data_IF_188821401197
#
_entry.id   IF_188821401197
#
_cell.length_a   1.000
_cell.length_b   1.000
_cell.length_c   1.000
_cell.angle_alpha   90.00
_cell.angle_beta   90.00
_cell.angle_gamma   90.00
#
_symmetry.space_group_name_H-M   'P 1'
#
loop_
_entity.id
_entity.type
_entity.pdbx_description
1 polymer ?
#
# COMPACT_ATOMS: atom_id res chain seq x y z
N UNK A 1 -8.56 24.57 -6.23
CA UNK A 1 -7.61 24.80 -5.03
C UNK A 1 -7.53 23.43 -3.79
N UNK A 2 -8.46 22.94 -3.56
CA UNK A 2 -8.36 22.00 -2.84
C UNK A 2 -7.99 20.59 -3.37
N UNK A 3 -8.34 20.06 -4.78
CA UNK A 3 -8.38 18.86 -5.39
C UNK A 3 -6.56 19.11 -6.10
N UNK A 4 -6.05 19.73 -6.02
CA UNK A 4 -4.30 19.85 -6.24
C UNK A 4 -4.21 20.07 -5.43
N UNK A 5 -4.26 20.20 -3.65
CA UNK A 5 -3.63 20.27 -2.56
C UNK A 5 -3.89 18.38 -2.86
N UNK A 6 -4.87 17.68 -2.76
CA UNK A 6 -4.90 16.63 -2.63
C UNK A 6 -3.69 15.72 -3.11
N UNK A 7 -4.16 16.00 -4.55
CA UNK A 7 -2.88 15.28 -5.57
C UNK A 7 -1.61 15.49 -4.87
N UNK A 8 -1.24 16.70 -4.55
CA UNK A 8 -0.31 17.11 -3.96
C UNK A 8 0.33 16.13 -2.92
N UNK A 9 -0.47 16.09 -2.04
CA UNK A 9 -0.45 15.16 -0.90
C UNK A 9 -0.75 13.68 -0.91
N UNK A 10 -0.92 13.34 -2.02
CA UNK A 10 -1.31 12.06 -2.52
C UNK A 10 0.27 11.56 -2.96
N UNK A 11 0.50 12.10 -3.69
CA UNK A 11 2.17 12.31 -4.63
C UNK A 11 2.96 12.29 -3.35
N UNK A 12 3.29 13.37 -2.06
CA UNK A 12 3.92 12.94 -1.28
C UNK A 12 3.70 12.06 -0.18
N UNK A 13 2.39 11.16 0.06
CA UNK A 13 2.75 9.93 0.30
C UNK A 13 3.66 8.89 -0.40
N UNK A 14 3.16 9.03 -1.70
CA UNK A 14 4.06 7.67 -2.34
C UNK A 14 5.74 8.35 -2.51
N UNK A 15 6.24 9.24 -2.10
CA UNK A 15 7.20 10.09 -2.25
C UNK A 15 8.11 9.22 -1.04
N UNK A 16 7.06 9.82 0.68
CA UNK A 16 7.61 9.22 1.78
C UNK A 16 7.63 7.54 2.19
N UNK A 17 6.55 7.02 1.29
CA UNK A 17 6.56 5.22 1.16
C UNK A 17 8.26 4.92 0.99
N UNK A 18 8.13 5.01 -0.42
CA UNK A 18 9.68 4.74 -1.05
C UNK A 18 10.51 5.29 -0.06
N UNK A 19 10.90 6.26 0.78
CA UNK A 19 11.95 6.96 1.50
C UNK A 19 11.85 6.00 2.71
N UNK A 20 10.39 5.67 3.43
CA UNK A 20 10.24 4.38 4.77
C UNK A 20 10.89 3.47 4.00
N UNK A 21 10.82 2.84 2.92
CA UNK A 21 11.59 1.51 2.25
C UNK A 21 12.82 1.69 2.14
N UNK A 22 13.33 2.74 1.71
CA UNK A 22 14.75 2.99 1.68
C UNK A 22 15.30 2.81 2.96
N UNK A 23 14.87 3.74 3.65
CA UNK A 23 15.66 3.70 5.66
C UNK A 23 15.52 1.89 5.72
N UNK A 24 14.25 1.18 5.74
CA UNK A 24 14.60 0.12 5.98
C UNK A 24 15.03 -0.89 5.50
N UNK A 25 15.34 -0.42 3.95
CA UNK A 25 16.80 -1.28 3.58
C UNK A 25 17.83 -1.19 4.18
N UNK A 26 18.04 0.27 4.36
CA UNK A 26 19.26 0.78 4.77
C UNK A 26 20.13 0.75 6.12
N UNK A 27 19.16 0.21 7.42
CA UNK A 27 19.00 -0.10 8.64
C UNK A 27 19.19 -1.45 8.59
N UNK A 28 18.96 -2.17 7.71
CA UNK A 28 18.44 -3.94 7.86
C UNK A 28 19.50 -4.90 6.81
N UNK A 29 20.44 -3.63 6.25
CA UNK A 29 21.53 -4.15 5.36
C UNK A 29 22.46 -4.92 5.69
N UNK A 30 22.84 -5.14 7.01
CA UNK A 30 23.54 -6.12 8.10
C UNK A 30 22.59 -7.96 7.67
N UNK A 31 21.29 -7.64 7.66
CA UNK A 31 20.47 -8.55 7.50
C UNK A 31 20.27 -8.79 5.88
N UNK A 32 20.89 -8.22 4.66
CA UNK A 32 19.99 -8.55 3.80
C UNK A 32 20.14 -10.09 3.37
N UNK A 33 20.59 -10.96 3.98
CA UNK A 33 20.09 -12.90 3.72
C UNK A 33 19.00 -12.76 4.43
N UNK A 34 18.43 -12.12 5.44
CA UNK A 34 17.50 -12.59 6.42
C UNK A 34 16.34 -11.81 4.70
N UNK A 35 16.64 -10.39 4.22
CA UNK A 35 15.59 -9.52 4.09
C UNK A 35 15.44 -10.45 2.77
N UNK A 36 16.08 -11.01 1.69
CA UNK A 36 15.66 -11.42 0.43
C UNK A 36 15.76 -12.56 0.50
N UNK A 37 16.29 -13.44 1.32
CA UNK A 37 16.05 -14.87 1.14
C UNK A 37 15.59 -15.35 2.90
N UNK A 38 13.94 -15.66 2.47
CA UNK A 38 13.50 -16.26 3.49
C UNK A 38 13.33 -17.87 3.43
N UNK A 39 13.71 -18.38 4.52
CA UNK A 39 13.89 -19.70 4.29
C UNK A 39 13.74 -20.42 5.75
N UNK A 40 13.39 -21.76 6.15
CA UNK A 40 13.15 -22.53 7.69
C UNK A 40 14.38 -22.63 8.04
N UNK A 41 15.57 -22.09 7.37
CA UNK A 41 17.52 -22.47 7.53
C UNK A 41 17.96 -21.05 8.07
N UNK A 42 17.26 -20.38 7.56
CA UNK A 42 17.88 -19.07 7.98
C UNK A 42 16.99 -17.63 8.52
N UNK A 43 16.03 -18.16 8.82
CA UNK A 43 15.41 -17.36 9.92
C UNK A 43 14.99 -18.19 10.90
N UNK A 44 15.83 -17.69 12.10
CA UNK A 44 16.36 -18.84 13.31
C UNK A 44 15.50 -17.76 14.70
N UNK A 45 15.38 -16.39 14.46
CA UNK A 45 15.02 -15.61 15.41
C UNK A 45 13.59 -15.15 14.90
N UNK A 46 12.27 -15.03 16.06
CA UNK A 46 11.45 -14.20 16.06
C UNK A 46 11.37 -12.49 15.34
N UNK A 47 12.95 -12.62 15.58
CA UNK A 47 13.38 -10.57 15.43
C UNK A 47 13.36 -10.74 13.53
N UNK A 48 14.38 -12.05 13.32
CA UNK A 48 14.38 -11.78 11.68
C UNK A 48 12.78 -12.03 11.25
N UNK A 49 11.81 -12.90 11.84
CA UNK A 49 10.65 -13.44 11.14
C UNK A 49 9.99 -11.79 10.98
N UNK A 50 10.17 -11.08 11.65
CA UNK A 50 9.52 -9.78 12.01
C UNK A 50 10.22 -8.97 10.95
N UNK A 51 11.36 -8.69 11.07
CA UNK A 51 12.21 -7.69 10.07
C UNK A 51 11.85 -8.35 8.63
N UNK A 52 11.79 -9.37 8.07
CA UNK A 52 11.24 -9.95 7.20
C UNK A 52 9.94 -9.97 6.55
N UNK A 53 8.86 -9.67 7.57
CA UNK A 53 7.73 -9.64 7.18
C UNK A 53 7.47 -7.96 7.16
N UNK A 54 7.89 -7.24 8.11
CA UNK A 54 7.93 -5.41 7.63
C UNK A 54 8.86 -5.11 6.43
N UNK A 55 9.74 -6.02 5.70
CA UNK A 55 10.54 -5.71 4.76
C UNK A 55 9.49 -5.82 3.65
N UNK A 56 8.75 -7.09 3.70
CA UNK A 56 7.55 -7.40 2.58
C UNK A 56 6.86 -5.88 2.42
N UNK A 57 6.33 -5.61 3.97
CA UNK A 57 4.92 -4.91 3.79
C UNK A 57 5.51 -3.49 2.91
N UNK A 58 7.17 -3.06 3.35
CA UNK A 58 7.69 -1.81 2.67
C UNK A 58 7.89 -2.02 1.48
N UNK A 59 8.08 -3.20 1.18
CA UNK A 59 8.09 -3.57 -0.31
C UNK A 59 6.81 -3.08 -1.56
N UNK A 60 5.79 -3.93 -1.01
CA UNK A 60 4.54 -3.68 -1.42
C UNK A 60 4.27 -2.10 -1.22
N UNK A 61 3.88 -1.82 -0.06
CA UNK A 61 3.34 -0.89 0.06
C UNK A 61 4.70 0.62 -0.68
N UNK A 62 5.82 0.92 -1.14
CA UNK A 62 6.38 1.55 -1.95
C UNK A 62 6.22 0.84 -3.53
N UNK A 63 6.25 -0.34 -4.09
CA UNK A 63 6.23 -0.40 -5.76
C UNK A 63 4.15 -0.30 -5.68
N UNK A 64 3.39 -0.87 -5.03
CA UNK A 64 2.12 -0.61 -5.81
C UNK A 64 1.53 0.45 -6.33
N UNK A 65 1.49 1.72 -4.91
CA UNK A 65 1.49 3.51 -5.01
C UNK A 65 1.73 3.94 -6.39
N UNK A 66 2.97 3.55 -6.59
CA UNK A 66 3.79 3.98 -7.71
C UNK A 66 2.98 3.23 -8.91
N UNK A 67 2.56 1.76 -9.11
CA UNK A 67 1.86 0.98 -9.95
C UNK A 67 1.25 1.76 -10.54
N UNK A 68 0.25 2.43 -9.19
CA UNK A 68 -1.45 2.51 -9.08
C UNK A 68 -1.41 3.64 -9.97
N UNK A 69 -0.50 4.99 -9.67
CA UNK A 69 -0.39 6.48 -9.90
C UNK A 69 0.14 6.18 -11.78
N UNK A 70 0.61 5.26 -11.85
CA UNK A 70 1.32 4.88 -13.58
C UNK A 70 -0.29 4.53 -14.07
N UNK A 71 -0.99 3.72 -13.96
CA UNK A 71 -2.18 3.00 -14.24
C UNK A 71 -2.93 4.43 -14.59
N UNK A 72 -3.56 4.73 -13.26
CA UNK A 72 -4.24 5.78 -13.28
C UNK A 72 -3.94 7.08 -14.56
N UNK A 73 -2.94 7.39 -14.57
CA UNK A 73 -2.20 8.43 -15.31
C UNK A 73 -2.35 7.96 -16.78
N UNK A 74 -2.51 6.66 -17.19
CA UNK A 74 -2.75 6.23 -18.25
C UNK A 74 -4.27 5.72 -18.67
N UNK A 75 -4.98 5.88 -17.82
CA UNK A 75 -6.43 5.94 -18.21
C UNK A 75 -6.97 6.64 -18.04
N UNK A 76 -6.77 8.42 -17.57
CA UNK A 76 -7.04 8.96 -17.67
C UNK A 76 -6.38 9.80 -18.89
N UNK A 77 -5.91 9.46 -19.34
CA UNK A 77 -4.88 9.91 -20.87
C UNK A 77 -5.89 9.26 -22.17
N UNK A 78 -6.96 8.16 -22.08
CA UNK A 78 -7.17 7.70 -22.74
C UNK A 78 -9.00 8.48 -23.54
N UNK A 79 -8.75 8.48 -24.56
CA UNK A 79 -9.96 8.84 -25.29
C UNK A 79 -11.10 7.91 -25.36
N UNK A 80 -12.06 8.15 -24.43
CA UNK A 80 -13.00 7.36 -24.04
C UNK A 80 -14.00 8.23 -23.42
N UNK A 81 -15.64 7.87 -23.99
CA UNK A 81 -16.48 8.54 -23.21
C UNK A 81 -16.60 8.21 -22.15
N UNK A 82 -16.56 9.33 -21.32
CA UNK A 82 -16.43 10.15 -20.01
C UNK A 82 -17.19 8.80 -18.60
N UNK A 83 -18.37 7.87 -19.07
CA UNK A 83 -19.08 7.03 -18.34
C UNK A 83 -18.07 5.53 -18.51
N UNK A 84 -17.47 5.17 -19.45
CA UNK A 84 -16.86 4.04 -19.74
C UNK A 84 -15.22 4.68 -18.84
N UNK A 85 -14.58 5.42 -18.82
CA UNK A 85 -13.72 5.94 -18.63
C UNK A 85 -13.53 6.10 -17.05
N UNK A 86 -14.80 6.37 -16.13
CA UNK A 86 -15.05 6.39 -15.12
C UNK A 86 -15.12 5.16 -14.40
N UNK A 87 -15.63 3.60 -15.10
CA UNK A 87 -16.18 2.78 -14.44
C UNK A 87 -14.78 1.91 -14.49
N UNK A 88 -13.79 2.41 -16.00
CA UNK A 88 -12.36 1.43 -15.97
C UNK A 88 -11.22 1.92 -15.22
N UNK A 89 -11.59 3.16 -14.66
CA UNK A 89 -11.06 4.10 -13.72
C UNK A 89 -10.87 3.18 -12.01
N UNK A 90 -12.14 3.29 -11.69
CA UNK A 90 -12.61 2.53 -10.53
C UNK A 90 -12.29 1.37 -10.40
N UNK A 91 -12.73 0.31 -11.66
CA UNK A 91 -12.01 -0.61 -11.33
C UNK A 91 -11.02 -1.28 -11.14
N UNK A 92 -10.00 -0.54 -12.46
CA UNK A 92 -8.79 -0.50 -12.22
C UNK A 92 -8.07 -0.45 -10.78
N UNK A 93 -8.45 1.18 -10.32
CA UNK A 93 -7.78 1.26 -8.71
C UNK A 93 -8.14 -0.08 -7.75
N UNK A 94 -9.31 -0.73 -7.63
CA UNK A 94 -10.26 -1.68 -6.97
C UNK A 94 -8.93 -2.99 -7.77
N UNK A 95 -8.60 -3.06 -8.56
CA UNK A 95 -7.72 -4.62 -9.17
C UNK A 95 -6.31 -4.39 -8.54
N UNK A 96 -6.19 -2.79 -8.67
CA UNK A 96 -4.68 -3.03 -7.92
C UNK A 96 -4.75 -3.23 -6.51
N UNK A 97 -5.79 -2.66 -5.62
CA UNK A 97 -5.53 -2.63 -4.24
C UNK A 97 -5.37 -4.21 -4.01
N UNK A 98 -6.63 -5.12 -4.50
CA UNK A 98 -6.81 -6.34 -4.78
C UNK A 98 -5.14 -7.00 -5.01
N UNK A 99 -4.75 -6.59 -6.03
CA UNK A 99 -3.14 -7.05 -6.45
C UNK A 99 -2.33 -6.65 -5.19
N UNK A 100 -2.11 -5.78 -4.36
CA UNK A 100 -1.40 -4.92 -3.33
C UNK A 100 -2.08 -6.42 -1.87
N UNK A 101 -3.01 -6.61 -1.71
CA UNK A 101 -3.44 -7.53 -0.79
C UNK A 101 -2.72 -9.12 -1.07
N UNK A 102 -3.51 -8.89 -2.46
CA UNK A 102 -2.64 -10.72 -2.82
C UNK A 102 -1.57 -10.90 -2.92
N UNK A 103 -0.52 -10.18 -3.18
CA UNK A 103 1.32 -9.54 -3.28
C UNK A 103 1.46 -9.86 -1.43
N UNK A 104 0.94 -9.16 -1.08
CA UNK A 104 1.36 -9.10 0.29
C UNK A 104 0.82 -10.46 0.88
N UNK A 105 -0.27 -10.97 0.72
CA UNK A 105 0.21 -12.35 1.48
C UNK A 105 0.77 -13.50 0.40
N UNK A 106 0.59 -13.61 -0.76
CA UNK A 106 1.67 -14.40 -1.13
C UNK A 106 3.18 -14.10 -0.88
N UNK A 107 3.69 -13.08 -0.77
CA UNK A 107 5.15 -13.00 -0.12
C UNK A 107 5.59 -13.73 0.91
N UNK A 108 4.51 -13.89 1.84
CA UNK A 108 4.30 -14.32 3.29
C UNK A 108 4.37 -15.57 3.19
N UNK A 109 3.40 -15.96 2.43
CA UNK A 109 3.05 -17.33 2.49
C UNK A 109 4.46 -18.27 1.00
N UNK A 110 4.51 -17.75 0.59
CA UNK A 110 6.32 -17.96 -0.51
C UNK A 110 7.56 -17.90 0.90
N UNK A 111 7.23 -17.14 1.40
CA UNK A 111 8.52 -17.10 2.56
C UNK A 111 8.37 -18.00 4.08
N UNK A 112 7.32 -18.27 3.99
CA UNK A 112 6.93 -19.52 4.72
C UNK A 112 6.78 -18.43 5.85
N UNK A 113 6.33 -17.29 6.19
CA UNK A 113 6.85 -16.54 7.22
C UNK A 113 5.48 -15.75 7.97
N UNK A 114 5.29 -15.69 9.43
CA UNK A 114 3.74 -15.77 9.54
C UNK A 114 3.49 -13.97 9.64
N UNK A 115 1.89 -13.42 9.09
CA UNK A 115 1.82 -12.10 9.18
C UNK A 115 2.22 -11.66 10.54
N UNK A 116 3.25 -10.61 10.24
CA UNK A 116 3.06 -9.40 11.52
C UNK A 116 1.99 -8.80 11.99
N UNK A 117 1.88 -7.95 13.38
CA UNK A 117 1.05 -7.16 13.28
C UNK A 117 1.03 -6.06 12.60
N UNK A 118 2.28 -5.87 12.15
CA UNK A 118 2.23 -5.08 10.90
C UNK A 118 1.65 -5.34 9.46
N UNK A 119 1.66 -6.27 8.88
CA UNK A 119 1.10 -6.50 8.13
C UNK A 119 -0.36 -6.84 7.93
N UNK A 120 -0.61 -7.11 8.93
CA UNK A 120 -2.45 -7.35 9.43
C UNK A 120 -2.69 -5.80 9.37
N UNK A 121 -2.36 -4.87 9.99
CA UNK A 121 -3.15 -3.55 10.00
C UNK A 121 -2.96 -3.52 8.52
N UNK A 122 -2.43 -3.15 7.77
CA UNK A 122 -2.08 -2.90 6.74
C UNK A 122 -2.84 -3.63 5.52
N UNK A 123 -3.80 -5.20 5.77
CA UNK A 123 -4.35 -5.66 5.07
C UNK A 123 -5.56 -5.04 5.72
N UNK A 124 -6.02 -4.82 6.91
CA UNK A 124 -7.31 -4.56 7.16
C UNK A 124 -7.45 -2.83 6.70
N UNK A 125 -6.42 -2.31 6.62
CA UNK A 125 -6.61 -0.65 5.79
C UNK A 125 -6.95 -1.12 4.24
N UNK A 126 -6.22 -1.84 3.60
CA UNK A 126 -6.62 -1.72 2.43
C UNK A 126 -7.76 -2.39 2.33
N UNK A 127 -8.12 -3.77 2.72
CA UNK A 127 -9.52 -3.81 2.93
C UNK A 127 -10.73 -2.90 2.92
N UNK A 128 -10.56 -1.99 3.65
CA UNK A 128 -11.18 -0.29 3.57
C UNK A 128 -10.97 0.42 2.58
N UNK A 129 -9.85 0.50 1.82
CA UNK A 129 -10.01 0.94 0.51
C UNK A 129 -10.12 0.20 -0.47
N UNK A 130 -10.40 -0.91 -0.67
CA UNK A 130 -11.07 -1.57 -1.55
C UNK A 130 -12.78 -1.76 -1.38
N UNK A 131 -13.11 -1.31 -0.37
CA UNK A 131 -14.51 -0.96 -0.32
C UNK A 131 -14.89 0.09 -0.89
N UNK A 132 -14.03 0.92 0.04
CA UNK A 132 -14.41 2.22 -0.69
C UNK A 132 -15.05 2.35 -2.32
N UNK A 133 -13.18 1.89 -2.51
CA UNK A 133 -13.05 1.57 -4.50
C UNK A 133 -14.89 0.99 -5.26
N UNK A 134 -14.85 0.34 -4.65
CA UNK A 134 -16.33 -0.91 -4.89
C UNK A 134 -17.26 -0.24 -5.12
N UNK A 135 -17.34 0.68 -3.89
CA UNK A 135 -18.39 1.84 -4.03
C UNK A 135 -18.54 2.75 -4.53
N UNK A 136 -17.00 3.93 -4.85
CA UNK A 136 -17.20 4.10 -5.92
C UNK A 136 -17.56 3.72 -7.37
N UNK A 137 -16.77 2.85 -7.85
CA UNK A 137 -16.98 2.00 -8.69
C UNK A 137 -18.79 1.84 -9.09
N UNK A 138 -19.49 1.56 -8.22
CA UNK A 138 -21.14 1.08 -8.06
C UNK A 138 -21.14 2.76 -8.72
N UNK A 139 -21.25 3.23 -7.30
CA UNK A 139 -22.18 4.58 -7.11
C UNK A 139 -21.60 5.56 -8.46
N UNK A 140 -20.77 5.75 -8.79
CA UNK A 140 -20.19 6.49 -10.08
C UNK A 140 -20.09 6.03 -11.20
N UNK A 141 -19.26 5.07 -11.03
CA UNK A 141 -18.93 4.11 -12.22
C UNK A 141 -19.99 3.31 -13.01
N UNK A 142 -21.25 3.05 -12.35
CA UNK A 142 -22.52 2.60 -12.69
C UNK A 142 -23.94 3.70 -12.68
N UNK A 143 -24.12 4.26 -11.88
CA UNK A 143 -25.02 4.89 -11.36
C UNK A 143 -24.75 6.81 -11.70
N UNK A 144 -23.70 6.96 -12.07
CA UNK A 144 -23.32 8.32 -12.48
C UNK A 144 -23.17 9.24 -11.45
N UNK A 145 -23.11 8.70 -9.91
CA UNK A 145 -23.76 9.61 -8.61
C UNK A 145 -22.55 9.87 -8.30
N UNK A 146 -22.15 11.87 -8.29
CA UNK A 146 -21.16 12.31 -8.09
C UNK A 146 -21.34 12.71 -6.32
N UNK A 147 -22.43 12.66 -5.92
CA UNK A 147 -22.30 13.21 -4.60
C UNK A 147 -21.26 12.85 -3.42
N UNK A 148 -20.83 10.88 -3.55
CA UNK A 148 -20.07 11.34 -2.34
C UNK A 148 -18.11 11.52 -2.78
N UNK A 149 -18.07 11.79 -3.96
CA UNK A 149 -16.63 12.79 -4.30
C UNK A 149 -15.41 13.23 -3.42
N UNK A 150 -16.01 14.32 -2.72
CA UNK A 150 -15.14 15.35 -1.46
C UNK A 150 -15.02 13.78 -0.71
N UNK A 151 -15.52 12.77 -0.04
CA UNK A 151 -15.40 12.34 1.18
C UNK A 151 -14.61 10.74 0.48
N UNK A 152 -15.18 10.50 -0.51
CA UNK A 152 -14.18 9.22 -1.35
C UNK A 152 -13.08 9.95 -0.99
N UNK A 153 -12.44 11.09 -1.95
CA UNK A 153 -11.22 11.30 -1.80
C UNK A 153 -10.27 11.28 -0.37
N UNK A 154 -11.10 11.99 0.32
CA UNK A 154 -10.36 12.66 1.34
C UNK A 154 -10.13 11.44 2.42
N UNK A 155 -11.44 10.15 2.50
CA UNK A 155 -11.23 8.50 2.92
C UNK A 155 -10.00 7.98 2.27
N UNK A 156 -9.96 8.02 0.97
CA UNK A 156 -8.83 7.10 0.30
C UNK A 156 -7.37 7.52 0.95
N UNK A 157 -6.92 9.40 0.68
CA UNK A 157 -5.63 9.82 1.21
C UNK A 157 -5.71 9.44 2.99
N UNK A 158 -7.04 9.68 3.66
CA UNK A 158 -6.49 9.32 4.98
C UNK A 158 -6.34 7.72 5.04
N UNK A 159 -6.57 6.80 4.89
CA UNK A 159 -6.04 5.38 4.31
C UNK A 159 -4.95 4.67 4.14
N UNK A 160 -4.13 5.87 3.17
CA UNK A 160 -2.91 5.83 2.62
C UNK A 160 -2.24 5.98 3.58
N UNK A 161 -2.34 7.69 4.19
CA UNK A 161 -1.91 8.49 5.46
C UNK A 161 -1.54 7.60 6.30
N UNK A 162 -2.45 6.63 7.14
CA UNK A 162 -2.27 5.55 7.96
C UNK A 162 -1.60 4.51 7.61
N UNK A 163 -1.81 4.16 6.47
CA UNK A 163 -0.81 3.13 5.81
C UNK A 163 0.58 3.33 5.82
N UNK A 164 1.00 4.63 5.23
CA UNK A 164 2.15 4.93 5.42
C UNK A 164 2.88 5.41 6.98
N UNK A 165 2.26 5.24 7.74
CA UNK A 165 2.42 5.95 9.81
C UNK A 165 2.21 4.33 9.57
N UNK A 166 1.80 3.93 9.44
CA UNK A 166 2.05 2.17 10.13
C UNK A 166 3.38 1.75 9.55
N UNK A 167 4.05 1.73 8.25
CA UNK A 167 4.93 1.11 7.77
C UNK A 167 6.00 1.83 7.85
N UNK A 168 6.29 3.17 8.44
CA UNK A 168 7.21 4.17 8.97
C UNK A 168 7.25 4.12 10.74
N UNK A 169 6.20 4.05 11.42
CA UNK A 169 6.58 4.22 12.68
C UNK A 169 6.75 2.73 13.28
N UNK A 170 5.91 1.88 12.79
CA UNK A 170 6.52 -0.01 13.29
C UNK A 170 7.96 -0.19 13.65
N UNK A 171 8.82 -0.11 12.54
CA UNK A 171 9.81 -0.50 12.26
C UNK A 171 11.12 0.35 13.22
N UNK A 172 10.78 1.84 13.37
CA UNK A 172 11.36 2.17 14.39
C UNK A 172 11.04 2.17 15.79
N UNK A 173 9.97 1.70 15.92
CA UNK A 173 9.49 1.47 17.72
C UNK A 173 10.07 -0.03 17.71
N UNK A 174 10.05 -0.54 17.32
CA UNK A 174 10.67 -2.18 17.16
C UNK A 174 12.46 -2.15 17.37
N UNK A 175 13.11 -1.17 16.26
CA UNK A 175 14.36 -1.18 16.72
C UNK A 175 15.12 -0.84 17.49
N UNK A 176 14.24 0.45 18.06
CA UNK A 176 14.37 1.12 19.46
C UNK A 176 14.38 0.39 20.54
N UNK A 177 14.03 -0.62 20.32
CA UNK A 177 13.46 -1.99 21.84
C UNK A 177 14.73 -2.49 21.42
N UNK A 178 15.54 -3.25 20.49
CA UNK A 178 16.42 -4.19 20.68
C UNK A 178 17.75 -3.31 21.01
N UNK A 179 17.69 -2.36 20.66
CA UNK A 179 19.58 -1.24 20.32
C UNK A 179 19.66 -1.65 22.23
N UNK A 180 18.86 -1.31 23.24
CA UNK A 180 18.62 -0.98 25.05
C UNK A 180 18.65 -2.56 25.56
#
# INVERSE_FOLDING_TARGET
MFNNMLAVLGRLITVLELVAYVALVALSYHSFKVLYFAGKNIIQTRSDTLLHSCFIVAVCVAIFPISSDIVRDYILALDMEKMALRQLFYLSMFVMECGFMFALVAFHWIGGCALSPLARVNLVLSVLICSVEATQFVARGIYGFDGLMPFYKTTVLTLHAATLFSTSAYPFAHFWRYNR
#
